data_IF_259635087568
#
_entry.id   IF_259635087568
#
_cell.length_a   1.000
_cell.length_b   1.000
_cell.length_c   1.000
_cell.angle_alpha   90.00
_cell.angle_beta   90.00
_cell.angle_gamma   90.00
#
_symmetry.space_group_name_H-M   'P 1'
#
loop_
_entity.id
_entity.type
_entity.pdbx_description
1 polymer ?
#
# COMPACT_ATOMS: atom_id res chain seq x y z
N UNK A 1 -15.91 -10.25 -12.74
CA UNK A 1 -17.23 -8.96 -12.22
C UNK A 1 -17.86 -9.35 -11.19
N UNK A 2 -18.93 -10.42 -11.15
CA UNK A 2 -20.04 -10.19 -9.82
C UNK A 2 -19.10 -10.86 -8.38
N UNK A 3 -18.26 -12.15 -8.89
CA UNK A 3 -17.53 -12.48 -7.49
C UNK A 3 -16.38 -10.91 -6.89
N UNK A 4 -16.04 -10.69 -7.94
CA UNK A 4 -14.94 -9.47 -7.35
C UNK A 4 -15.74 -8.21 -6.48
N UNK A 5 -17.08 -7.83 -7.18
CA UNK A 5 -17.81 -7.04 -6.57
C UNK A 5 -18.05 -7.36 -5.38
N UNK A 6 -18.93 -8.70 -4.87
CA UNK A 6 -18.97 -9.34 -3.68
C UNK A 6 -17.51 -9.43 -2.62
N UNK A 7 -16.76 -10.22 -2.81
CA UNK A 7 -15.52 -9.60 -2.02
C UNK A 7 -14.97 -8.26 -1.85
N UNK A 8 -15.20 -7.87 -2.87
CA UNK A 8 -15.03 -6.39 -2.07
C UNK A 8 -15.49 -5.53 -1.77
N UNK A 9 -17.19 -5.62 -1.36
CA UNK A 9 -17.79 -5.73 -0.58
C UNK A 9 -17.93 -6.37 0.82
N UNK A 10 -17.56 -7.49 0.65
CA UNK A 10 -17.19 -8.27 2.17
C UNK A 10 -15.92 -7.59 2.70
N UNK A 11 -14.79 -6.98 1.67
CA UNK A 11 -13.64 -6.80 2.22
C UNK A 11 -14.23 -5.04 3.20
N UNK A 12 -14.75 -4.34 2.33
CA UNK A 12 -15.40 -2.95 2.85
C UNK A 12 -16.25 -3.11 4.41
N UNK A 13 -16.97 -4.34 4.49
CA UNK A 13 -17.94 -4.50 5.58
C UNK A 13 -17.32 -5.34 6.87
N UNK A 14 -15.46 -5.99 6.65
CA UNK A 14 -14.98 -6.11 8.00
C UNK A 14 -14.11 -4.69 7.99
N UNK A 15 -14.56 -3.30 7.83
CA UNK A 15 -14.04 -2.46 8.56
C UNK A 15 -12.59 -2.51 7.94
N UNK A 16 -12.06 -2.87 6.43
CA UNK A 16 -10.80 -2.47 6.25
C UNK A 16 -10.74 -0.57 5.92
N UNK A 17 -9.56 -0.93 6.34
CA UNK A 17 -9.26 0.96 6.57
C UNK A 17 -8.61 1.34 4.93
N UNK A 18 -9.70 2.09 4.73
CA UNK A 18 -9.28 3.03 3.45
C UNK A 18 -7.56 3.77 3.89
N UNK A 19 -7.01 3.79 2.98
CA UNK A 19 -5.65 4.44 2.95
C UNK A 19 -5.29 5.24 2.30
N UNK A 20 -5.76 6.28 2.66
CA UNK A 20 -4.95 7.53 2.40
C UNK A 20 -3.69 8.21 1.76
N UNK A 21 -2.53 7.65 2.55
CA UNK A 21 -1.17 7.77 2.26
C UNK A 21 -0.55 8.11 3.63
N UNK A 22 0.81 7.52 3.82
CA UNK A 22 1.61 7.27 4.99
C UNK A 22 1.93 8.94 5.87
N UNK A 23 1.22 8.42 7.20
CA UNK A 23 1.96 9.49 8.26
C UNK A 23 2.79 8.88 9.16
N UNK A 24 3.47 7.50 8.73
CA UNK A 24 4.27 6.76 9.64
C UNK A 24 4.63 5.49 8.89
N UNK A 25 5.92 4.85 8.80
CA UNK A 25 6.32 3.47 8.41
C UNK A 25 5.78 2.46 9.53
N UNK A 26 5.63 2.68 10.65
CA UNK A 26 4.73 1.91 11.94
C UNK A 26 3.28 1.62 11.11
N UNK A 27 2.30 3.07 11.34
CA UNK A 27 1.13 2.63 10.34
C UNK A 27 1.04 1.94 9.51
N UNK A 28 1.43 2.72 8.63
CA UNK A 28 1.62 1.88 7.10
C UNK A 28 1.67 0.21 7.42
N UNK A 29 3.01 -0.68 7.81
CA UNK A 29 3.27 -1.70 8.47
C UNK A 29 1.87 -2.05 8.61
N UNK A 30 1.29 -1.38 10.02
CA UNK A 30 0.47 -2.18 11.06
C UNK A 30 -1.28 -2.47 9.96
N UNK A 31 -1.60 -1.65 9.14
CA UNK A 31 -2.30 -1.56 7.89
C UNK A 31 -2.26 -2.60 7.01
N UNK A 32 -1.03 -2.68 6.58
CA UNK A 32 -0.47 -3.79 6.22
C UNK A 32 -0.97 -5.33 6.67
N UNK A 33 -1.12 -5.37 7.68
CA UNK A 33 -0.88 -6.48 8.60
C UNK A 33 -2.12 -6.96 8.61
N UNK A 34 -3.35 -5.46 9.12
CA UNK A 34 -5.00 -5.81 9.00
C UNK A 34 -4.88 -6.17 7.67
N UNK A 35 -4.90 -5.22 6.58
CA UNK A 35 -5.32 -5.99 4.92
C UNK A 35 -5.03 -7.38 4.99
N UNK A 36 -3.71 -7.68 5.47
CA UNK A 36 -3.10 -9.13 4.98
C UNK A 36 -4.03 -9.88 6.06
N UNK A 37 -4.48 -9.91 6.86
CA UNK A 37 -5.38 -10.87 7.99
C UNK A 37 -6.75 -11.08 7.09
N UNK A 38 -6.89 -9.81 6.93
CA UNK A 38 -8.77 -10.06 6.33
C UNK A 38 -9.01 -11.08 4.91
N UNK A 39 -7.75 -10.48 4.06
CA UNK A 39 -7.85 -11.11 3.01
C UNK A 39 -6.96 -12.67 3.33
N UNK A 40 -6.29 -13.12 3.74
CA UNK A 40 -6.32 -14.75 4.13
C UNK A 40 -7.37 -15.17 5.03
N UNK A 41 -8.30 -14.38 6.12
CA UNK A 41 -9.39 -14.81 6.06
C UNK A 41 -10.67 -14.98 5.22
N UNK A 42 -10.53 -14.35 4.11
CA UNK A 42 -10.97 -14.20 2.94
C UNK A 42 -10.96 -15.13 2.10
N UNK A 43 -9.45 -16.03 2.16
CA UNK A 43 -8.96 -17.13 1.10
C UNK A 43 -8.91 -16.65 0.06
N UNK A 44 -7.96 -15.38 -0.23
CA UNK A 44 -7.77 -14.85 -1.67
C UNK A 44 -6.56 -15.44 -1.71
N UNK A 45 -6.27 -15.76 -3.33
CA UNK A 45 -4.90 -15.84 -3.74
C UNK A 45 -4.13 -14.70 -4.04
N UNK A 46 -2.40 -14.85 -3.96
CA UNK A 46 -2.10 -14.18 -3.92
C UNK A 46 -2.38 -13.02 -5.26
N UNK A 47 -2.92 -13.29 -5.96
CA UNK A 47 -2.99 -11.88 -7.04
C UNK A 47 -4.19 -11.63 -7.16
N UNK A 48 -5.24 -12.07 -6.35
CA UNK A 48 -6.63 -11.75 -5.94
C UNK A 48 -6.13 -10.10 -4.74
N UNK A 49 -5.03 -10.68 -4.20
CA UNK A 49 -4.62 -10.14 -3.03
C UNK A 49 -4.45 -8.54 -3.68
N UNK A 50 -3.33 -8.94 -4.17
CA UNK A 50 -2.47 -7.57 -4.76
C UNK A 50 -3.52 -6.43 -5.43
N UNK A 51 -4.59 -7.63 -6.20
CA UNK A 51 -5.75 -6.42 -6.77
C UNK A 51 -6.98 -5.93 -5.53
N UNK A 52 -7.36 -6.39 -4.72
CA UNK A 52 -7.89 -6.07 -3.65
C UNK A 52 -7.52 -4.65 -2.78
N UNK A 53 -6.02 -4.82 -2.39
CA UNK A 53 -5.14 -4.40 -1.38
C UNK A 53 -5.27 -2.69 -2.70
N UNK A 54 -4.62 -3.25 -3.82
CA UNK A 54 -4.35 -1.87 -5.31
C UNK A 54 -6.00 -0.79 -4.82
N UNK A 55 -7.14 -1.83 -4.73
CA UNK A 55 -8.33 -0.91 -4.78
C UNK A 55 -8.39 -0.57 -3.63
N UNK A 56 -8.54 -0.65 -2.63
CA UNK A 56 -8.14 -0.29 -1.23
C UNK A 56 -6.77 1.18 -1.26
N UNK A 57 -6.34 0.91 -1.70
CA UNK A 57 -5.07 2.46 -1.83
C UNK A 57 -6.14 3.85 -2.33
N UNK A 58 -5.71 5.06 -1.96
CA UNK A 58 -6.74 6.07 -1.90
C UNK A 58 -5.69 7.40 -1.99
N UNK A 59 -6.37 8.74 -2.45
CA UNK A 59 -5.24 9.75 -2.45
C UNK A 59 -3.90 9.67 -2.81
N UNK A 60 -3.25 10.08 -2.27
CA UNK A 60 -1.61 10.09 -2.02
C UNK A 60 -1.09 8.60 -2.80
N UNK A 61 -1.39 7.41 -2.25
CA UNK A 61 -0.81 5.72 -2.08
C UNK A 61 -1.59 5.26 -3.34
N UNK A 62 -2.87 5.91 -3.83
CA UNK A 62 -3.56 5.24 -5.28
C UNK A 62 -2.56 6.23 -6.33
N UNK A 63 -2.19 7.40 -6.00
CA UNK A 63 -1.34 8.22 -7.30
C UNK A 63 0.44 7.43 -7.25
N UNK A 64 0.92 6.72 -6.26
CA UNK A 64 1.70 6.41 -6.46
C UNK A 64 1.89 4.53 -6.92
N UNK A 65 0.92 4.43 -6.34
CA UNK A 65 0.89 2.77 -7.20
C UNK A 65 0.06 2.77 -8.77
N UNK A 66 -0.27 4.00 -9.12
CA UNK A 66 -0.80 4.22 -10.82
C UNK A 66 0.88 4.25 -11.41
N UNK A 67 1.94 5.12 -10.77
CA UNK A 67 3.43 4.98 -11.18
C UNK A 67 4.17 3.87 -10.97
N UNK A 68 3.68 2.72 -9.93
CA UNK A 68 4.23 1.74 -9.98
C UNK A 68 3.65 0.65 -11.29
N UNK A 69 2.17 0.60 -11.88
CA UNK A 69 1.47 0.44 -12.82
C UNK A 69 2.12 0.62 -13.97
N UNK A 70 2.79 1.69 -14.06
CA UNK A 70 3.21 2.34 -15.20
C UNK A 70 4.94 1.78 -15.23
N UNK A 71 5.55 1.46 -14.34
CA UNK A 71 7.20 1.35 -14.33
C UNK A 71 7.41 -0.29 -14.48
N UNK A 72 6.28 -0.96 -14.07
CA UNK A 72 6.85 -2.08 -13.84
C UNK A 72 5.14 -3.27 -14.23
N UNK A 73 5.33 -4.38 -14.84
CA UNK A 73 4.21 -5.49 -15.40
C UNK A 73 3.98 -6.08 -14.04
N UNK A 74 2.48 -5.38 -13.31
CA UNK A 74 2.18 -5.86 -12.08
C UNK A 74 1.18 -6.75 -12.38
N UNK A 75 0.66 -7.52 -13.74
CA UNK A 75 -0.27 -8.38 -13.61
C UNK A 75 0.28 -9.70 -13.42
N UNK A 76 1.32 -10.26 -13.33
CA UNK A 76 1.95 -11.08 -12.24
C UNK A 76 2.75 -10.72 -11.31
N UNK A 77 2.53 -9.82 -10.36
CA UNK A 77 3.09 -9.46 -9.44
C UNK A 77 2.83 -10.55 -8.26
N UNK A 78 3.66 -11.05 -7.50
CA UNK A 78 3.12 -11.59 -6.12
C UNK A 78 3.14 -10.57 -4.74
N UNK A 79 2.31 -11.46 -4.03
CA UNK A 79 1.71 -10.50 -2.71
C UNK A 79 3.30 -9.67 -2.32
N UNK A 80 4.23 -10.84 -1.91
CA UNK A 80 5.60 -10.39 -1.72
C UNK A 80 5.96 -9.44 -2.08
N UNK A 81 5.89 -9.23 -3.82
CA UNK A 81 6.64 -8.39 -4.41
C UNK A 81 5.76 -6.97 -4.49
N UNK A 82 4.51 -6.49 -4.48
CA UNK A 82 3.61 -5.80 -4.11
C UNK A 82 3.96 -5.22 -2.25
N UNK A 83 4.30 -6.02 -1.69
CA UNK A 83 4.90 -5.65 -0.18
C UNK A 83 6.32 -4.96 0.10
N UNK A 84 6.71 -5.49 -0.77
CA UNK A 84 8.34 -4.80 -1.51
C UNK A 84 8.10 -3.46 -1.63
N UNK A 85 7.70 -3.32 -2.78
CA UNK A 85 7.14 -1.96 -3.41
C UNK A 85 6.71 -1.01 -2.33
N UNK A 86 5.62 -1.32 -1.89
CA UNK A 86 4.43 -0.50 -0.80
C UNK A 86 5.69 -0.07 0.82
N UNK A 87 6.53 -1.23 1.03
CA UNK A 87 7.26 -0.53 2.03
C UNK A 87 8.37 0.56 1.29
N UNK A 88 9.03 0.27 0.32
CA UNK A 88 9.81 1.07 -0.39
C UNK A 88 9.33 2.05 -0.22
N UNK A 89 8.49 2.57 -1.13
CA UNK A 89 7.60 3.82 -1.30
C UNK A 89 8.22 4.59 0.29
N UNK A 90 7.76 3.82 1.94
CA UNK A 90 7.61 4.79 2.61
C UNK A 90 9.38 4.67 3.10
N UNK A 91 9.60 3.73 2.61
CA UNK A 91 11.69 3.77 3.49
C UNK A 91 12.01 5.07 2.26
N UNK A 92 12.14 5.67 1.13
CA UNK A 92 12.42 6.26 0.34
C UNK A 92 11.95 7.76 1.18
N UNK A 93 10.74 7.72 1.11
CA UNK A 93 10.03 9.21 1.85
C UNK A 93 10.79 9.35 2.85
N UNK A 94 10.49 8.45 4.46
CA UNK A 94 11.68 8.86 5.45
C UNK A 94 12.88 9.22 5.14
N UNK A 95 13.74 8.86 4.54
CA UNK A 95 14.84 8.69 3.86
C UNK A 95 15.29 10.32 3.23
N UNK A 96 14.04 10.34 2.55
CA UNK A 96 14.09 12.13 2.05
C UNK A 96 14.05 13.17 2.95
N UNK A 97 13.12 13.02 3.69
CA UNK A 97 12.35 13.54 4.70
C UNK A 97 13.57 13.60 5.53
N UNK A 98 14.41 12.78 6.27
CA UNK A 98 15.56 12.99 7.05
C UNK A 98 16.95 13.55 6.33
N UNK A 99 16.82 13.38 5.14
CA UNK A 99 18.14 14.11 4.34
C UNK A 99 17.78 15.54 4.19
N UNK A 100 16.27 15.96 4.28
CA UNK A 100 15.80 17.26 4.11
C UNK A 100 15.75 18.50 5.26
N UNK A 101 15.72 17.85 6.73
CA UNK A 101 15.72 18.05 7.74
C UNK A 101 17.13 18.58 7.92
N UNK A 102 17.87 17.21 7.83
CA UNK A 102 19.67 17.49 8.07
C UNK A 102 19.99 18.62 7.00
N UNK A 103 20.10 18.80 5.42
CA UNK A 103 19.89 19.83 4.91
C UNK A 103 19.69 21.07 5.39
N UNK A 104 18.21 21.55 5.82
CA UNK A 104 17.97 22.36 6.53
C UNK A 104 18.84 22.99 7.54
N UNK A 105 18.91 21.90 8.77
CA UNK A 105 19.75 22.05 10.01
C UNK A 105 21.22 22.75 10.20
N UNK A 106 21.93 22.10 8.01
CA UNK A 106 23.60 22.27 7.97
C UNK A 106 23.10 23.77 7.43
N UNK A 107 21.92 24.41 6.92
CA UNK A 107 21.72 25.84 6.26
C UNK A 107 22.17 26.99 7.23
N UNK A 108 21.97 26.58 8.78
CA UNK A 108 21.13 27.44 9.84
C UNK A 108 22.44 27.81 10.79
N UNK A 109 23.67 26.59 10.58
CA UNK A 109 24.87 27.31 11.03
C UNK A 109 25.79 28.05 10.48
#
# INVERSE_FOLDING_TARGET
MIRENLLYEQFRRMKAPEFEGPTKLIEADNLLIHIQVILDFMGLAMQEKVLFTSFALNKEARHWWMTVQMCRNVANMSWQDFVAEFKGMYYNRETFAALQDEFNSMKQG
#
